data_IF_200277299483
#
_entry.id   IF_200277299483
#
_cell.length_a   1.000
_cell.length_b   1.000
_cell.length_c   1.000
_cell.angle_alpha   90.00
_cell.angle_beta   90.00
_cell.angle_gamma   90.00
#
_symmetry.space_group_name_H-M   'P 1'
#
loop_
_entity.id
_entity.type
_entity.pdbx_description
1 polymer ?
#
# COMPACT_ATOMS: atom_id res chain seq x y z
N UNK A 1 -17.79 6.31 4.51
CA UNK A 1 -17.85 5.04 4.80
C UNK A 1 -17.94 5.17 6.28
N UNK A 2 -16.17 5.92 6.62
CA UNK A 2 -15.97 5.71 7.77
C UNK A 2 -17.17 6.36 8.90
N UNK A 3 -18.08 7.58 8.69
CA UNK A 3 -19.11 8.34 8.92
C UNK A 3 -20.02 7.15 8.82
N UNK A 4 -20.37 6.33 7.91
CA UNK A 4 -21.13 5.34 8.55
C UNK A 4 -20.79 4.14 9.37
N UNK A 5 -19.67 3.52 9.36
CA UNK A 5 -19.43 2.47 10.45
C UNK A 5 -19.56 3.13 11.83
N UNK A 6 -19.17 4.78 12.37
CA UNK A 6 -19.57 5.01 12.86
C UNK A 6 -20.95 5.21 13.91
N UNK A 7 -21.93 5.89 13.10
CA UNK A 7 -22.93 5.29 13.10
C UNK A 7 -23.48 4.30 13.48
N UNK A 8 -22.90 3.28 12.94
CA UNK A 8 -23.32 1.73 12.93
C UNK A 8 -23.42 0.82 13.87
N UNK A 9 -21.81 1.45 14.79
CA UNK A 9 -21.37 1.07 16.21
C UNK A 9 -21.54 1.80 17.08
N UNK A 10 -22.42 2.60 17.13
CA UNK A 10 -22.88 3.94 18.20
C UNK A 10 -21.46 4.23 18.72
N UNK A 11 -20.70 5.12 17.63
CA UNK A 11 -19.65 5.56 18.23
C UNK A 11 -19.84 7.43 17.16
N UNK A 12 -18.75 8.22 18.09
CA UNK A 12 -18.87 9.34 17.22
C UNK A 12 -17.10 9.64 15.96
N UNK A 13 -17.88 10.23 14.87
CA UNK A 13 -16.45 10.38 14.21
C UNK A 13 -16.45 11.73 14.78
N UNK A 14 -14.53 11.64 14.85
CA UNK A 14 -13.70 13.01 15.25
C UNK A 14 -14.24 14.21 13.92
N UNK A 15 -14.56 15.22 14.50
CA UNK A 15 -14.82 16.23 12.93
C UNK A 15 -13.67 16.89 12.59
N UNK A 16 -12.36 16.73 13.02
CA UNK A 16 -11.71 16.89 12.56
C UNK A 16 -10.94 16.05 11.44
N UNK A 17 -10.97 14.96 11.50
CA UNK A 17 -11.22 13.89 10.80
C UNK A 17 -11.95 13.95 9.43
N UNK A 18 -13.56 14.07 9.85
CA UNK A 18 -13.79 14.21 8.57
C UNK A 18 -13.70 15.84 8.10
N UNK A 19 -13.62 17.04 8.34
CA UNK A 19 -12.77 17.79 7.56
C UNK A 19 -11.57 17.98 6.90
N UNK A 20 -10.80 17.06 7.54
CA UNK A 20 -9.21 16.41 6.28
C UNK A 20 -9.79 15.74 5.12
N UNK A 21 -10.83 14.92 5.29
CA UNK A 21 -10.83 14.19 4.12
C UNK A 21 -12.37 14.70 3.21
N UNK A 22 -12.79 15.64 3.56
CA UNK A 22 -13.87 16.47 3.12
C UNK A 22 -13.21 17.64 2.22
N UNK A 23 -12.42 18.65 2.87
CA UNK A 23 -12.03 19.88 2.74
C UNK A 23 -10.58 19.82 1.97
N UNK A 24 -9.78 18.86 2.47
CA UNK A 24 -8.03 18.95 2.32
C UNK A 24 -7.95 18.00 1.67
N UNK A 25 -8.51 16.91 1.69
CA UNK A 25 -7.32 15.78 1.03
C UNK A 25 -8.97 14.62 0.70
N UNK A 26 -9.01 14.98 -0.56
CA UNK A 26 -10.04 14.51 -1.53
C UNK A 26 -9.90 12.81 -1.14
N UNK A 27 -11.10 11.69 -1.22
CA UNK A 27 -10.74 10.41 -1.62
C UNK A 27 -11.01 10.07 -2.09
N UNK A 28 -10.63 8.47 -2.51
CA UNK A 28 -10.83 7.58 -3.64
C UNK A 28 -12.41 7.38 -3.99
N UNK A 29 -13.42 7.50 -2.89
CA UNK A 29 -14.99 7.83 -3.32
C UNK A 29 -15.41 8.99 -3.50
N UNK A 30 -15.42 9.89 -3.40
CA UNK A 30 -15.23 10.97 -3.91
C UNK A 30 -14.71 11.40 -5.62
N UNK A 31 -13.95 10.63 -5.41
CA UNK A 31 -13.06 11.00 -6.91
C UNK A 31 -13.85 10.13 -8.24
N UNK A 32 -14.32 8.81 -7.38
CA UNK A 32 -15.19 8.08 -8.64
C UNK A 32 -16.43 8.62 -8.60
N UNK A 33 -17.30 8.87 -7.24
CA UNK A 33 -18.63 9.60 -8.09
C UNK A 33 -18.55 10.94 -8.01
N UNK A 34 -17.88 11.50 -8.31
CA UNK A 34 -17.70 12.95 -9.10
C UNK A 34 -17.67 12.66 -10.64
N UNK A 35 -16.95 11.32 -10.96
CA UNK A 35 -16.92 11.13 -12.46
C UNK A 35 -17.86 9.84 -13.02
N UNK A 36 -18.70 9.42 -12.12
CA UNK A 36 -19.54 8.29 -12.50
C UNK A 36 -20.83 9.21 -13.68
N UNK A 37 -21.24 8.32 -14.53
CA UNK A 37 -22.51 8.57 -15.20
C UNK A 37 -23.92 8.36 -14.40
N UNK A 38 -25.05 9.09 -14.64
CA UNK A 38 -26.00 8.73 -14.40
C UNK A 38 -26.64 6.62 -14.43
N UNK A 39 -25.76 5.94 -15.64
CA UNK A 39 -26.06 4.77 -16.25
C UNK A 39 -25.82 3.81 -15.48
N UNK A 40 -24.19 4.20 -14.68
CA UNK A 40 -23.09 3.50 -13.53
C UNK A 40 -23.93 3.21 -12.43
N UNK A 41 -24.60 4.75 -11.77
CA UNK A 41 -25.59 4.80 -10.60
C UNK A 41 -27.18 3.93 -10.35
N UNK A 42 -27.45 3.70 -11.99
CA UNK A 42 -28.75 3.32 -12.29
C UNK A 42 -28.28 1.52 -11.85
N UNK A 43 -27.18 1.00 -12.74
CA UNK A 43 -26.83 0.16 -12.54
C UNK A 43 -26.57 -0.58 -11.46
N UNK A 44 -25.91 0.22 -10.28
CA UNK A 44 -25.58 0.26 -9.25
C UNK A 44 -26.69 -0.26 -7.76
N UNK A 45 -27.96 0.78 -8.30
CA UNK A 45 -28.87 0.56 -7.93
C UNK A 45 -30.18 0.16 -8.01
N UNK A 46 -29.84 -1.14 -9.00
CA UNK A 46 -30.94 -1.99 -9.85
C UNK A 46 -30.03 -3.60 -9.53
N UNK A 47 -28.70 -3.30 -9.02
CA UNK A 47 -28.64 -4.59 -8.43
C UNK A 47 -27.54 -5.41 -10.00
N UNK A 48 -27.68 -4.93 -10.85
CA UNK A 48 -27.05 -4.85 -12.20
C UNK A 48 -25.50 -5.30 -12.53
N UNK A 49 -25.18 -4.18 -11.53
CA UNK A 49 -23.30 -3.99 -11.40
C UNK A 49 -23.15 -3.39 -9.84
N UNK A 50 -23.18 -3.92 -8.75
CA UNK A 50 -23.60 -4.12 -7.42
C UNK A 50 -21.71 -4.24 -6.93
N UNK A 51 -21.50 -3.72 -5.33
CA UNK A 51 -19.84 -4.43 -4.95
C UNK A 51 -18.82 -3.63 -5.56
N UNK A 52 -18.78 -3.17 -6.17
CA UNK A 52 -17.33 -2.48 -7.09
C UNK A 52 -16.61 -1.65 -6.28
N UNK A 53 -15.18 -1.64 -6.34
CA UNK A 53 -14.31 -1.15 -5.15
C UNK A 53 -14.48 0.30 -5.07
N UNK A 54 -15.77 1.05 -5.49
CA UNK A 54 -15.89 2.14 -5.11
C UNK A 54 -15.65 3.13 -3.64
N UNK A 55 -15.64 2.58 -2.84
CA UNK A 55 -16.48 2.55 -1.09
C UNK A 55 -15.49 1.78 -0.51
N UNK A 56 -14.53 0.71 -0.96
CA UNK A 56 -13.21 0.21 -0.19
C UNK A 56 -11.89 -0.27 -0.73
N UNK A 57 -10.83 -0.50 0.00
CA UNK A 57 -10.15 -0.77 -0.75
C UNK A 57 -9.68 -1.58 -1.68
N UNK A 58 -9.49 -1.69 -3.15
CA UNK A 58 -9.46 -2.43 -4.32
C UNK A 58 -8.71 -4.05 -3.89
N UNK A 59 -7.84 -3.91 -3.49
CA UNK A 59 -6.82 -5.01 -2.71
C UNK A 59 -6.24 -5.74 -3.89
N UNK A 60 -6.62 -7.42 -3.65
CA UNK A 60 -6.10 -8.01 -4.74
C UNK A 60 -4.56 -7.36 -5.32
N UNK A 61 -3.52 -6.85 -4.31
CA UNK A 61 -1.88 -7.08 -4.38
C UNK A 61 -1.56 -7.56 -3.63
N UNK A 62 -0.59 -8.46 -3.89
CA UNK A 62 0.19 -9.35 -3.05
C UNK A 62 1.74 -8.59 -3.50
N UNK A 63 2.10 -7.86 -2.19
CA UNK A 63 3.45 -7.42 -1.91
C UNK A 63 4.53 -8.66 -1.71
N UNK A 64 5.67 -8.69 -2.37
CA UNK A 64 6.43 -9.67 -2.16
C UNK A 64 7.34 -9.18 -0.56
N UNK A 65 6.70 -9.73 0.90
CA UNK A 65 7.39 -9.35 1.67
C UNK A 65 8.66 -9.76 2.34
N UNK A 66 8.68 -10.75 1.50
CA UNK A 66 9.79 -11.88 1.78
C UNK A 66 11.06 -10.89 1.50
N UNK A 67 10.88 -9.93 0.30
CA UNK A 67 12.50 -9.10 0.21
C UNK A 67 12.61 -8.42 1.32
N UNK A 68 11.68 -7.92 2.26
CA UNK A 68 11.96 -7.47 3.23
C UNK A 68 13.23 -8.40 4.39
N UNK A 69 13.10 -9.47 4.36
CA UNK A 69 13.72 -10.24 5.12
C UNK A 69 15.06 -10.69 4.36
N UNK A 70 15.28 -10.88 2.93
CA UNK A 70 16.40 -11.41 2.33
C UNK A 70 16.97 -10.13 1.77
N UNK A 71 16.78 -9.05 1.51
CA UNK A 71 17.23 -8.09 1.23
C UNK A 71 17.47 -6.79 2.88
N UNK A 72 17.05 -6.54 3.61
CA UNK A 72 16.76 -5.55 4.42
C UNK A 72 16.55 -4.33 3.83
N UNK A 73 15.70 -3.57 4.14
CA UNK A 73 15.16 -2.29 3.54
C UNK A 73 16.26 -0.92 2.94
N UNK A 74 17.26 -1.00 3.55
CA UNK A 74 18.33 -0.27 2.46
C UNK A 74 18.76 -1.14 0.96
N UNK A 75 19.19 -1.71 1.49
CA UNK A 75 19.26 -2.57 -0.02
C UNK A 75 17.90 -2.55 -0.52
N UNK A 76 16.46 -2.43 -0.66
CA UNK A 76 15.34 -2.25 -1.14
C UNK A 76 15.20 -1.02 -1.99
N UNK A 77 15.55 0.19 -0.68
CA UNK A 77 15.40 1.80 -0.81
C UNK A 77 16.45 2.04 -2.47
N UNK A 78 17.99 1.83 -1.84
CA UNK A 78 19.02 1.69 -3.28
C UNK A 78 18.08 1.21 -4.76
N UNK A 79 17.79 0.06 -4.70
CA UNK A 79 16.81 -0.78 -5.68
C UNK A 79 15.92 0.06 -6.32
N UNK A 80 14.81 1.02 -5.20
CA UNK A 80 14.05 1.81 -5.83
C UNK A 80 14.76 2.75 -6.05
N UNK A 81 15.61 3.63 -5.91
CA UNK A 81 16.10 4.77 -6.13
C UNK A 81 16.76 4.18 -7.51
N UNK A 82 17.77 3.70 -7.74
CA UNK A 82 17.90 3.11 -9.49
C UNK A 82 17.07 2.61 -10.51
N UNK A 83 16.02 2.12 -9.82
CA UNK A 83 14.34 2.23 -10.87
C UNK A 83 13.66 3.61 -11.14
N UNK A 84 13.90 4.50 -10.10
CA UNK A 84 13.75 5.75 -10.27
C UNK A 84 14.16 6.47 -11.54
N UNK A 85 15.94 6.26 -11.30
CA UNK A 85 16.72 6.84 -11.87
C UNK A 85 16.59 6.76 -13.33
N UNK A 86 16.59 5.15 -13.88
CA UNK A 86 16.14 4.51 -15.29
C UNK A 86 15.40 5.23 -15.42
N UNK A 87 14.44 6.05 -15.42
CA UNK A 87 13.04 6.38 -16.16
C UNK A 87 13.35 7.98 -16.37
N UNK A 88 14.70 8.27 -15.79
CA UNK A 88 14.89 9.66 -16.45
C UNK A 88 15.27 10.38 -17.64
N UNK A 89 15.88 9.04 -18.51
CA UNK A 89 15.87 9.53 -20.39
C UNK A 89 14.38 9.17 -20.89
N UNK A 90 13.50 8.78 -20.63
CA UNK A 90 12.48 8.63 -21.14
C UNK A 90 11.16 9.91 -20.93
N UNK A 91 12.05 10.88 -19.32
CA UNK A 91 11.21 11.77 -19.13
C UNK A 91 11.90 12.79 -19.89
N UNK A 92 13.01 13.37 -20.03
CA UNK A 92 13.80 13.95 -21.00
C UNK A 92 13.45 14.19 -22.17
N UNK A 93 13.17 12.52 -23.11
CA UNK A 93 13.07 12.46 -23.85
C UNK A 93 11.54 12.48 -24.75
N UNK A 94 10.89 12.80 -23.50
CA UNK A 94 9.02 12.93 -23.29
C UNK A 94 8.66 11.91 -24.18
N UNK A 95 9.11 10.74 -23.87
CA UNK A 95 8.97 9.31 -24.36
C UNK A 95 7.98 8.84 -23.18
N UNK A 96 6.32 8.86 -23.57
CA UNK A 96 5.04 8.26 -22.80
C UNK A 96 4.89 9.30 -21.52
N UNK A 97 5.46 10.60 -21.67
CA UNK A 97 5.54 11.71 -20.69
C UNK A 97 4.48 11.78 -19.77
N UNK A 98 3.32 11.69 -19.74
CA UNK A 98 2.33 11.43 -18.48
C UNK A 98 2.39 10.02 -17.47
N UNK A 99 3.17 9.05 -18.51
CA UNK A 99 2.53 7.51 -17.68
C UNK A 99 4.13 7.65 -16.96
N UNK A 100 5.31 8.13 -17.77
CA UNK A 100 6.58 8.19 -17.00
C UNK A 100 6.74 8.84 -15.89
N UNK A 101 6.32 10.53 -15.86
CA UNK A 101 5.58 11.04 -14.78
C UNK A 101 5.05 10.58 -13.66
N UNK A 102 4.26 9.82 -13.76
CA UNK A 102 3.16 9.21 -12.97
C UNK A 102 4.08 7.72 -12.35
N UNK A 103 4.72 7.15 -12.94
CA UNK A 103 5.47 5.84 -12.77
C UNK A 103 6.90 6.62 -11.58
N UNK A 104 7.35 7.65 -11.84
CA UNK A 104 8.58 8.31 -10.92
C UNK A 104 7.73 9.06 -9.64
N UNK A 105 6.65 9.49 -9.91
CA UNK A 105 5.91 9.33 -8.58
C UNK A 105 5.92 8.47 -8.05
N UNK A 106 5.09 6.86 -8.28
CA UNK A 106 4.82 5.80 -7.64
C UNK A 106 5.87 5.38 -7.52
N UNK A 107 6.93 5.17 -7.65
CA UNK A 107 8.46 4.87 -7.51
C UNK A 107 9.21 5.95 -6.23
N UNK A 108 8.88 7.06 -6.22
CA UNK A 108 9.29 8.16 -5.23
C UNK A 108 8.40 7.64 -4.02
N UNK A 109 7.10 7.28 -3.90
CA UNK A 109 6.42 6.79 -2.40
C UNK A 109 6.54 5.17 -2.38
N UNK A 110 7.07 4.59 -3.13
CA UNK A 110 7.44 3.45 -3.08
C UNK A 110 8.81 3.57 -2.31
N UNK A 111 9.31 4.58 -2.38
CA UNK A 111 10.92 4.35 -1.93
C UNK A 111 10.42 5.60 -0.08
N UNK A 112 9.76 6.34 -0.22
CA UNK A 112 9.50 6.73 1.22
C UNK A 112 8.61 5.82 1.95
N UNK A 113 7.84 4.94 1.63
CA UNK A 113 7.12 4.08 2.17
C UNK A 113 7.95 3.01 2.69
N UNK A 114 9.04 2.64 2.10
CA UNK A 114 10.27 1.72 2.69
C UNK A 114 10.76 2.46 3.96
N UNK A 115 11.00 3.66 3.77
CA UNK A 115 11.56 4.58 5.17
C UNK A 115 10.65 4.60 6.20
N UNK A 116 9.32 4.30 6.11
CA UNK A 116 8.42 4.77 6.58
C UNK A 116 7.99 2.80 7.38
N UNK A 117 8.28 1.97 6.88
CA UNK A 117 8.34 0.87 7.52
C UNK A 117 9.54 0.37 8.22
N UNK A 118 10.82 0.91 8.47
CA UNK A 118 12.07 1.75 9.14
C UNK A 118 11.12 1.67 10.39
N UNK A 119 10.95 2.86 10.40
CA UNK A 119 10.53 3.82 11.80
C UNK A 119 9.19 3.38 12.12
N UNK A 120 8.43 1.94 11.25
CA UNK A 120 7.18 1.37 12.19
C UNK A 120 8.06 0.50 12.93
N UNK A 121 8.97 -0.49 12.63
CA UNK A 121 9.81 -1.86 13.25
C UNK A 121 10.35 -1.26 14.09
N UNK A 122 11.31 0.30 14.36
CA UNK A 122 11.67 0.73 15.14
C UNK A 122 11.12 0.51 16.48
N UNK A 123 9.44 0.92 16.19
CA UNK A 123 8.77 0.79 17.62
C UNK A 123 8.71 -0.21 18.05
N UNK A 124 8.91 -1.30 17.48
CA UNK A 124 9.03 -2.58 18.56
C UNK A 124 10.27 -3.20 18.57
N UNK A 125 11.15 -2.23 18.61
CA UNK A 125 12.58 -2.77 18.71
C UNK A 125 13.34 -2.96 18.19
N UNK A 126 12.97 -3.15 17.01
CA UNK A 126 13.54 -3.78 15.21
C UNK A 126 14.04 -2.76 14.67
N UNK A 127 15.59 -3.36 14.18
CA UNK A 127 16.35 -2.34 12.94
C UNK A 127 16.56 -3.51 11.90
N UNK A 128 15.18 -3.30 10.75
CA UNK A 128 15.56 -4.06 9.79
C UNK A 128 15.75 -3.23 8.29
N UNK A 129 16.77 -2.54 8.64
CA UNK A 129 17.51 -1.50 7.77
C UNK A 129 18.16 -3.07 7.11
N UNK A 130 18.90 -3.77 7.70
CA UNK A 130 19.58 -4.79 6.81
C UNK A 130 19.15 -6.08 6.81
N UNK A 131 19.26 -6.84 6.15
CA UNK A 131 18.84 -8.50 5.56
C UNK A 131 18.77 -9.37 7.15
N UNK A 132 17.83 -10.18 7.18
CA UNK A 132 17.58 -11.18 8.51
C UNK A 132 18.34 -12.09 8.58
N UNK A 133 19.26 -12.31 10.11
CA UNK A 133 20.39 -12.91 10.13
C UNK A 133 19.99 -14.39 10.70
N UNK A 134 18.90 -14.63 10.79
CA UNK A 134 18.50 -15.89 11.64
C UNK A 134 17.07 -16.29 11.03
N UNK A 135 16.02 -17.42 11.72
CA UNK A 135 15.00 -17.85 11.25
C UNK A 135 13.90 -16.61 11.84
N UNK A 136 13.94 -16.58 12.85
CA UNK A 136 13.21 -15.10 13.68
C UNK A 136 12.91 -13.89 13.07
N UNK A 137 14.25 -13.98 12.63
CA UNK A 137 14.17 -12.21 11.93
C UNK A 137 13.64 -12.29 10.68
N UNK A 138 14.31 -13.47 10.09
CA UNK A 138 13.27 -13.82 8.76
C UNK A 138 11.72 -13.79 8.60
N UNK A 139 10.95 -14.28 9.94
CA UNK A 139 9.59 -14.42 10.13
C UNK A 139 9.10 -12.94 10.29
N UNK A 140 9.84 -11.88 11.30
CA UNK A 140 9.46 -10.79 11.73
C UNK A 140 9.86 -9.92 10.10
N UNK A 141 10.61 -10.05 9.71
CA UNK A 141 11.15 -8.68 8.58
C UNK A 141 9.90 -8.99 7.75
N UNK A 142 9.62 -10.56 7.20
CA UNK A 142 8.66 -10.83 6.67
C UNK A 142 7.12 -10.09 7.34
N UNK A 143 7.07 -10.45 8.07
CA UNK A 143 5.49 -9.80 8.57
C UNK A 143 5.64 -8.15 8.98
N UNK A 144 6.48 -7.52 9.07
CA UNK A 144 6.79 -5.93 9.14
C UNK A 144 6.22 -5.53 7.82
N UNK A 145 6.77 -6.03 6.59
CA UNK A 145 6.27 -5.78 5.35
C UNK A 145 5.03 -6.18 5.14
N UNK A 146 4.36 -7.12 5.33
CA UNK A 146 2.83 -6.91 5.69
C UNK A 146 2.19 -6.00 6.91
N UNK A 147 2.66 -6.07 7.99
CA UNK A 147 2.11 -5.26 9.08
C UNK A 147 1.96 -3.87 8.50
N UNK A 148 3.10 -3.38 7.53
CA UNK A 148 3.04 -1.85 6.82
C UNK A 148 2.00 -2.08 5.90
N UNK A 149 1.59 -2.93 5.06
CA UNK A 149 0.19 -2.69 3.87
C UNK A 149 -0.72 -2.92 4.66
N UNK A 150 -1.11 -3.52 5.76
CA UNK A 150 -2.36 -4.02 6.49
C UNK A 150 -2.57 -2.61 7.40
N UNK A 151 -1.61 -1.59 7.98
CA UNK A 151 -1.53 -0.43 8.77
C UNK A 151 -2.02 0.61 7.52
N UNK A 152 -1.85 1.14 6.46
CA UNK A 152 -1.76 1.70 5.12
C UNK A 152 -2.94 1.37 4.19
N UNK A 153 -3.51 0.44 3.86
CA UNK A 153 -4.28 0.30 3.18
C UNK A 153 -5.32 -0.49 3.61
N UNK A 154 -6.55 -1.06 3.56
CA UNK A 154 -8.21 -1.84 3.57
C UNK A 154 -8.35 -2.27 2.64
N UNK A 155 -7.57 -3.29 1.73
CA UNK A 155 -7.83 -3.79 0.84
C UNK A 155 -8.89 -4.85 1.07
N UNK A 156 -9.74 -5.36 -0.20
CA UNK A 156 -10.88 -6.51 0.34
C UNK A 156 -10.68 -7.53 0.34
N UNK A 157 -8.83 -7.96 0.01
CA UNK A 157 -8.02 -9.05 0.10
C UNK A 157 -6.76 -8.94 0.37
N UNK A 158 -5.98 -8.86 1.43
CA UNK A 158 -4.47 -8.62 1.61
C UNK A 158 -4.06 -10.07 1.83
N UNK A 159 -3.50 -9.97 0.99
CA UNK A 159 -2.86 -11.73 1.10
C UNK A 159 -1.59 -11.56 0.98
N UNK A 160 -1.11 -12.90 2.45
CA UNK A 160 0.21 -12.82 2.30
C UNK A 160 1.26 -13.28 1.63
N UNK A 161 0.83 -14.07 0.50
CA UNK A 161 1.33 -14.43 -0.49
C UNK A 161 2.15 -15.95 0.01
N UNK A 162 3.13 -16.35 -0.99
CA UNK A 162 3.85 -18.15 -0.77
C UNK A 162 4.99 -17.87 -0.03
N UNK A 163 4.98 -17.73 1.58
CA UNK A 163 5.94 -17.49 2.14
C UNK A 163 6.54 -18.92 2.71
N UNK A 164 5.62 -19.65 3.06
CA UNK A 164 5.93 -21.03 3.87
C UNK A 164 7.36 -21.92 3.30
N UNK A 165 7.81 -22.46 2.24
CA UNK A 165 8.71 -22.94 1.75
C UNK A 165 10.57 -21.88 1.93
N UNK A 166 9.80 -20.44 1.85
CA UNK A 166 10.93 -19.32 1.80
C UNK A 166 11.53 -19.30 3.39
N UNK A 167 10.46 -19.25 4.13
CA UNK A 167 10.74 -19.03 5.95
C UNK A 167 11.55 -20.97 6.22
N UNK A 168 11.08 -21.80 5.04
CA UNK A 168 11.00 -22.78 6.01
C UNK A 168 12.98 -23.20 5.33
N UNK A 169 12.94 -22.56 4.86
CA UNK A 169 14.77 -22.83 4.29
C UNK A 169 15.70 -21.94 5.12
N UNK A 170 15.28 -20.64 5.64
CA UNK A 170 15.61 -20.52 6.92
C UNK A 170 15.49 -21.15 8.35
N UNK A 171 14.93 -22.16 8.59
CA UNK A 171 15.01 -22.67 9.71
C UNK A 171 15.88 -23.83 9.33
N UNK A 172 16.31 -24.36 8.46
CA UNK A 172 17.23 -25.52 7.76
C UNK A 172 18.41 -25.27 8.13
N UNK A 173 19.29 -23.84 8.44
CA UNK A 173 20.65 -23.35 8.09
C UNK A 173 20.88 -22.66 10.00
#
# INVERSE_FOLDING_TARGET
MVEGSCKAYNRELDPMIKKIFTEYRKTHNQGVFDVYTPDILRCRKSGVLTGLPDAYGRGRIIGDYRRVALYGIDYLMKDKFAQFTSLQSDLENGVNLEATIRLREEIAEQHRALGQIKEMAAKYGCDISGPATNAQEAIQWTYFGYLAAVKSQNGAAMSFGRVSTFLGCVHRT
#
